data_IF_134125501126
#
_entry.id   IF_134125501126
#
_cell.length_a   1.000
_cell.length_b   1.000
_cell.length_c   1.000
_cell.angle_alpha   90.00
_cell.angle_beta   90.00
_cell.angle_gamma   90.00
#
_symmetry.space_group_name_H-M   'P 1'
#
loop_
_entity.id
_entity.type
_entity.pdbx_description
1 polymer ?
#
# COMPACT_ATOMS: atom_id res chain seq x y z
N UNK A 1 19.66 40.07 41.17
CA UNK A 1 19.56 41.24 40.37
C UNK A 1 19.97 41.47 38.85
N UNK A 2 19.47 41.41 38.05
CA UNK A 2 20.10 41.49 36.81
C UNK A 2 20.69 42.30 36.12
N UNK A 3 21.72 41.62 35.14
CA UNK A 3 21.96 42.46 33.55
C UNK A 3 21.60 41.92 32.75
N UNK A 4 20.77 42.45 31.84
CA UNK A 4 20.76 42.34 30.54
C UNK A 4 21.46 42.09 29.28
N UNK A 5 21.35 41.52 28.27
CA UNK A 5 21.96 42.06 26.45
C UNK A 5 23.83 41.65 26.67
N UNK A 6 24.23 41.27 26.01
CA UNK A 6 25.28 41.39 24.49
C UNK A 6 24.33 39.98 23.89
N UNK A 7 24.44 40.05 22.46
CA UNK A 7 24.04 38.91 21.74
C UNK A 7 25.62 38.70 20.76
N UNK A 8 26.11 37.77 20.63
CA UNK A 8 27.12 37.59 19.38
C UNK A 8 26.58 36.88 18.16
N UNK A 9 27.37 36.86 16.66
CA UNK A 9 26.72 37.29 15.45
C UNK A 9 26.23 36.04 14.77
N UNK A 10 25.67 36.39 13.83
CA UNK A 10 25.13 35.78 12.48
C UNK A 10 26.04 35.35 11.66
N UNK A 11 26.22 34.09 11.06
CA UNK A 11 26.32 34.10 9.65
C UNK A 11 27.20 32.69 9.70
N UNK A 12 26.88 31.69 8.93
CA UNK A 12 26.52 31.69 7.17
C UNK A 12 25.40 30.19 6.86
N UNK A 13 24.56 30.13 6.76
CA UNK A 13 23.77 29.06 5.63
C UNK A 13 23.10 29.55 4.41
N UNK A 14 23.47 29.86 3.47
CA UNK A 14 22.58 30.15 2.17
C UNK A 14 21.81 29.42 1.58
N UNK A 15 20.59 30.03 1.15
CA UNK A 15 20.45 30.00 0.13
C UNK A 15 18.88 30.59 0.29
N UNK A 16 18.97 31.33 -1.19
CA UNK A 16 17.22 32.13 -1.57
C UNK A 16 15.58 31.74 -1.93
N UNK A 17 14.93 32.34 -1.19
CA UNK A 17 13.64 31.78 -1.29
C UNK A 17 13.24 32.46 -2.77
N UNK A 18 12.36 31.20 -3.64
CA UNK A 18 10.94 31.99 -4.06
C UNK A 18 10.01 30.60 -4.06
N UNK A 19 9.35 31.64 -4.47
CA UNK A 19 7.20 30.71 -4.96
C UNK A 19 6.82 30.58 -4.00
N UNK A 20 5.50 31.24 -3.51
CA UNK A 20 4.08 31.66 -3.61
C UNK A 20 3.42 30.53 -4.00
N UNK A 21 2.26 30.87 -2.75
CA UNK A 21 0.87 30.16 -2.53
C UNK A 21 0.29 29.57 -3.34
N UNK A 22 -0.93 28.47 -3.14
CA UNK A 22 -2.01 28.47 -3.46
C UNK A 22 -3.13 27.26 -2.35
N UNK A 23 -4.24 27.96 -2.14
CA UNK A 23 -5.30 27.46 -1.61
C UNK A 23 -5.73 25.92 -2.49
N UNK A 24 -6.47 25.18 -0.97
CA UNK A 24 -7.59 24.55 -1.83
C UNK A 24 -8.46 24.34 -2.74
N UNK A 25 -8.09 22.54 -2.82
CA UNK A 25 -9.50 22.39 -3.05
C UNK A 25 -9.97 22.13 -4.70
N UNK A 26 -10.37 20.73 -4.94
CA UNK A 26 -11.51 20.21 -6.13
C UNK A 26 -10.80 20.41 -7.21
N UNK A 27 -10.11 19.05 -7.82
CA UNK A 27 -10.17 18.80 -9.33
C UNK A 27 -10.52 17.31 -9.45
N UNK A 28 -11.04 16.96 -8.58
CA UNK A 28 -11.34 15.39 -8.98
C UNK A 28 -11.88 15.66 -10.53
N UNK A 29 -11.69 14.50 -11.01
CA UNK A 29 -12.16 13.98 -12.75
C UNK A 29 -10.85 14.51 -13.31
N UNK A 30 -9.37 13.79 -13.58
CA UNK A 30 -8.65 13.72 -15.21
C UNK A 30 -9.76 13.46 -15.91
N UNK A 31 -10.12 14.14 -17.36
CA UNK A 31 -11.07 13.80 -17.69
C UNK A 31 -10.32 12.67 -19.26
N UNK A 32 -10.61 11.48 -19.40
CA UNK A 32 -9.64 10.43 -20.39
C UNK A 32 -9.70 11.52 -21.57
N UNK A 33 -8.72 11.92 -22.33
CA UNK A 33 -8.26 11.87 -24.04
C UNK A 33 -8.51 10.79 -24.52
N UNK A 34 -9.33 10.32 -25.27
CA UNK A 34 -9.40 9.29 -26.07
C UNK A 34 -8.79 8.79 -27.22
N UNK A 35 -7.70 9.32 -27.56
CA UNK A 35 -7.54 9.64 -28.85
C UNK A 35 -5.65 9.04 -28.88
N UNK A 36 -5.07 8.27 -28.64
CA UNK A 36 -3.93 7.46 -28.80
C UNK A 36 -4.03 5.85 -28.01
N UNK A 37 -3.48 4.80 -28.98
CA UNK A 37 -3.48 2.87 -28.54
C UNK A 37 -2.05 2.96 -28.36
N UNK A 38 -1.79 2.34 -27.85
CA UNK A 38 -0.74 1.15 -27.95
C UNK A 38 0.93 1.92 -27.35
N UNK A 39 1.82 0.93 -26.54
CA UNK A 39 2.21 -0.03 -25.49
C UNK A 39 2.34 -0.45 -24.51
N UNK A 40 1.99 -1.45 -23.75
CA UNK A 40 2.41 -1.91 -22.30
C UNK A 40 3.02 -0.61 -21.65
N UNK A 41 2.59 -0.17 -20.18
CA UNK A 41 2.97 0.93 -19.41
C UNK A 41 3.81 -0.33 -18.94
N UNK A 42 5.16 -0.23 -18.35
CA UNK A 42 6.25 -0.82 -18.00
C UNK A 42 5.64 -0.58 -16.36
N UNK A 43 4.92 -1.30 -15.65
CA UNK A 43 4.43 -0.83 -13.88
C UNK A 43 5.46 -0.93 -13.43
N UNK A 44 5.89 0.87 -13.19
CA UNK A 44 6.96 1.55 -12.24
C UNK A 44 5.98 1.12 -11.05
N UNK A 45 6.35 -0.01 -10.12
CA UNK A 45 5.57 -0.21 -9.17
C UNK A 45 6.35 0.80 -7.98
N UNK A 46 5.92 2.30 -8.09
CA UNK A 46 6.49 2.80 -7.31
C UNK A 46 7.37 2.36 -5.89
N UNK A 47 8.03 2.25 -5.86
CA UNK A 47 8.85 1.79 -4.70
C UNK A 47 8.44 2.57 -2.91
N UNK A 48 7.97 3.81 -3.16
CA UNK A 48 6.71 4.97 -2.14
C UNK A 48 5.65 4.02 -1.96
N UNK A 49 4.84 4.07 -3.06
CA UNK A 49 3.31 3.12 -2.57
C UNK A 49 3.55 2.39 -1.68
N UNK A 50 4.09 1.13 -1.90
CA UNK A 50 4.63 0.13 -1.36
C UNK A 50 4.82 0.00 0.12
N UNK A 51 5.82 0.91 0.08
CA UNK A 51 6.84 1.54 1.62
C UNK A 51 5.78 1.99 2.24
N UNK A 52 4.69 3.26 1.90
CA UNK A 52 3.60 3.88 2.47
C UNK A 52 2.56 2.87 2.99
N UNK A 53 2.44 1.43 2.22
CA UNK A 53 1.53 1.08 2.52
C UNK A 53 2.18 -0.21 3.68
N UNK A 54 3.37 -0.31 3.55
CA UNK A 54 3.87 -1.49 4.17
C UNK A 54 4.27 -0.53 6.17
N UNK A 55 4.27 1.12 6.09
CA UNK A 55 4.31 1.82 6.71
C UNK A 55 2.79 2.27 7.12
N UNK A 56 1.90 1.59 6.73
CA UNK A 56 0.52 2.30 7.10
C UNK A 56 -0.27 1.04 8.28
N UNK A 57 0.09 1.57 9.52
CA UNK A 57 -0.89 0.77 10.74
C UNK A 57 -2.23 0.27 10.32
N UNK A 58 -2.72 1.01 9.20
CA UNK A 58 -4.46 0.53 8.82
C UNK A 58 -4.21 -0.50 7.98
N UNK A 59 -3.35 -0.34 6.82
CA UNK A 59 -3.38 -1.67 6.50
C UNK A 59 -3.07 -3.05 7.39
N UNK A 60 -2.29 -2.87 8.13
CA UNK A 60 -1.92 -4.59 8.96
C UNK A 60 -3.07 -4.81 9.78
N UNK A 61 -3.93 -3.54 10.61
CA UNK A 61 -4.81 -4.02 10.92
C UNK A 61 -5.84 -4.57 9.94
N UNK A 62 -6.22 -3.67 8.92
CA UNK A 62 -7.14 -4.63 7.98
C UNK A 62 -6.68 -5.98 7.42
N UNK A 63 -5.50 -6.19 7.28
CA UNK A 63 -4.96 -7.54 6.82
C UNK A 63 -5.09 -8.86 8.45
N UNK A 64 -5.07 -7.87 9.49
CA UNK A 64 -5.22 -9.03 10.73
C UNK A 64 -6.75 -9.55 10.88
N UNK A 65 -7.36 -8.45 10.38
CA UNK A 65 -8.92 -8.46 10.64
C UNK A 65 -9.68 -9.47 9.35
N UNK A 66 -8.76 -9.05 8.19
CA UNK A 66 -9.14 -9.90 7.27
C UNK A 66 -9.08 -11.57 7.23
N UNK A 67 -7.57 -11.77 8.22
CA UNK A 67 -7.24 -13.22 8.70
C UNK A 67 -7.95 -13.54 9.34
N UNK A 68 -8.53 -13.15 10.31
CA UNK A 68 -9.44 -13.28 11.30
C UNK A 68 -10.63 -13.92 11.15
N UNK A 69 -10.89 -12.99 10.11
CA UNK A 69 -12.31 -13.74 8.75
C UNK A 69 -12.26 -14.66 8.73
N UNK A 70 -11.06 -15.40 7.74
CA UNK A 70 -10.63 -16.31 7.06
C UNK A 70 -10.53 -17.49 8.20
N UNK A 71 -9.95 -17.32 9.37
CA UNK A 71 -10.10 -18.10 10.29
C UNK A 71 -11.40 -18.69 10.95
N UNK A 72 -12.68 -17.39 10.62
CA UNK A 72 -13.79 -17.92 11.49
C UNK A 72 -14.19 -18.45 10.35
N UNK A 73 -14.51 -18.25 8.99
CA UNK A 73 -15.34 -18.98 7.80
C UNK A 73 -14.21 -19.91 7.33
N UNK A 74 -13.38 -20.37 7.48
CA UNK A 74 -12.58 -21.65 6.69
C UNK A 74 -12.17 -22.26 7.55
N UNK A 75 -11.93 -21.60 8.59
CA UNK A 75 -11.18 -22.79 9.96
C UNK A 75 -10.17 -23.11 10.21
N UNK A 76 -8.97 -23.60 10.66
CA UNK A 76 -7.90 -23.73 10.72
C UNK A 76 -7.19 -24.71 9.22
N UNK A 77 -7.76 -24.75 8.10
CA UNK A 77 -7.41 -25.44 7.07
C UNK A 77 -6.79 -23.92 6.28
N UNK A 78 -5.49 -24.25 6.14
CA UNK A 78 -4.19 -23.41 5.32
C UNK A 78 -4.84 -23.41 3.42
N UNK A 79 -5.15 -24.31 3.12
CA UNK A 79 -6.04 -24.60 2.03
C UNK A 79 -7.10 -23.71 1.49
N UNK A 80 -7.90 -24.11 2.81
CA UNK A 80 -9.58 -23.66 2.05
C UNK A 80 -9.45 -21.97 2.61
N UNK A 81 -8.77 -21.79 3.85
CA UNK A 81 -8.09 -20.18 3.93
C UNK A 81 -7.35 -19.12 2.53
N UNK A 82 -6.44 -19.92 2.06
CA UNK A 82 -6.28 -19.00 0.72
C UNK A 82 -7.08 -19.44 -0.43
N UNK A 83 -8.05 -20.45 -0.48
CA UNK A 83 -8.96 -20.43 -1.58
C UNK A 83 -10.54 -19.29 -1.26
N UNK A 84 -10.44 -19.40 0.03
CA UNK A 84 -11.36 -17.97 0.53
C UNK A 84 -10.69 -16.75 -0.13
N UNK A 85 -9.67 -16.39 0.34
CA UNK A 85 -9.02 -15.23 0.39
C UNK A 85 -9.04 -14.79 -1.12
N UNK A 86 -8.87 -15.48 -1.97
CA UNK A 86 -8.79 -15.17 -3.05
C UNK A 86 -10.14 -14.84 -3.42
N UNK A 87 -11.10 -15.69 -3.35
CA UNK A 87 -12.35 -15.59 -3.85
C UNK A 87 -12.56 -14.17 -3.40
N UNK A 88 -12.64 -13.71 -1.80
CA UNK A 88 -13.08 -12.29 -1.14
C UNK A 88 -12.27 -11.23 -1.68
N UNK A 89 -10.69 -11.55 -1.58
CA UNK A 89 -10.08 -10.06 -2.02
C UNK A 89 -9.86 -9.96 -4.23
N UNK A 90 -9.87 -11.00 -4.63
CA UNK A 90 -9.49 -10.76 -6.17
C UNK A 90 -10.66 -11.25 -6.86
N UNK A 91 -11.93 -11.70 -6.05
CA UNK A 91 -13.20 -12.37 -6.80
C UNK A 91 -12.81 -13.79 -8.11
N UNK A 92 -11.97 -14.49 -7.83
CA UNK A 92 -11.55 -15.38 -9.03
C UNK A 92 -11.20 -16.48 -7.73
N UNK A 93 -10.99 -17.56 -8.46
CA UNK A 93 -10.41 -19.14 -8.22
C UNK A 93 -9.05 -18.82 -7.93
N UNK A 94 -8.03 -19.34 -6.79
CA UNK A 94 -6.70 -19.68 -6.66
C UNK A 94 -6.20 -20.71 -7.82
N UNK A 95 -5.31 -20.42 -8.58
CA UNK A 95 -4.62 -21.02 -9.15
C UNK A 95 -3.60 -22.05 -8.34
N UNK A 96 -3.43 -23.65 -9.08
CA UNK A 96 -2.53 -24.15 -8.64
C UNK A 96 -1.20 -24.33 -8.08
N UNK A 97 -0.11 -23.15 -8.95
CA UNK A 97 0.95 -22.65 -8.68
C UNK A 97 1.16 -21.63 -7.47
N UNK A 98 -0.24 -20.73 -7.49
CA UNK A 98 -0.66 -19.52 -6.78
C UNK A 98 -0.73 -20.21 -5.39
N UNK A 99 -1.59 -21.64 -5.06
CA UNK A 99 -1.71 -22.44 -3.92
C UNK A 99 -0.89 -22.50 -2.82
N UNK A 100 -0.10 -23.43 -3.83
CA UNK A 100 1.36 -23.98 -3.43
C UNK A 100 2.38 -22.50 -3.18
N UNK A 101 2.59 -21.44 -3.63
CA UNK A 101 3.07 -20.46 -3.35
C UNK A 101 2.61 -19.76 -1.65
N UNK A 102 1.35 -19.73 -2.17
CA UNK A 102 0.36 -19.32 -1.19
C UNK A 102 0.77 -19.82 0.63
N UNK A 103 0.37 -21.35 0.20
CA UNK A 103 0.49 -22.22 0.96
C UNK A 103 2.43 -21.63 2.20
N UNK A 104 2.77 -22.25 1.24
CA UNK A 104 4.69 -21.91 1.11
C UNK A 104 4.76 -20.97 2.61
N UNK A 105 4.45 -20.01 1.68
CA UNK A 105 4.49 -18.34 2.33
C UNK A 105 3.62 -17.96 3.90
N UNK A 106 2.92 -18.34 3.99
CA UNK A 106 1.88 -18.76 4.97
C UNK A 106 2.48 -19.78 6.21
N UNK A 107 2.95 -20.62 5.87
CA UNK A 107 3.73 -21.58 6.55
C UNK A 107 4.97 -20.92 6.89
N UNK A 108 5.98 -19.54 6.65
CA UNK A 108 7.21 -18.97 6.79
C UNK A 108 6.85 -17.99 7.56
N UNK A 109 5.77 -16.81 7.10
CA UNK A 109 5.38 -15.76 7.48
C UNK A 109 4.01 -15.76 8.50
N UNK A 110 3.25 -16.19 8.20
CA UNK A 110 1.68 -16.14 8.68
C UNK A 110 0.86 -15.63 8.08
N UNK A 111 -0.75 -15.71 8.46
CA UNK A 111 -1.69 -15.43 7.24
C UNK A 111 -1.73 -14.05 7.00
N UNK A 112 -1.74 -13.11 8.56
CA UNK A 112 -1.48 -11.88 8.15
C UNK A 112 -0.80 -11.24 7.08
N UNK A 113 0.54 -12.05 7.49
CA UNK A 113 1.35 -11.02 6.27
C UNK A 113 1.12 -11.74 4.80
N UNK A 114 0.22 -12.68 4.60
CA UNK A 114 0.21 -13.05 3.54
C UNK A 114 -1.04 -12.57 3.22
N UNK A 115 -1.93 -11.87 3.57
CA UNK A 115 -3.25 -10.92 3.65
C UNK A 115 -2.61 -9.63 3.59
N UNK A 116 -1.36 -8.90 4.26
CA UNK A 116 -1.18 -7.69 3.25
C UNK A 116 -0.51 -7.66 2.37
N UNK A 117 0.24 -9.12 1.95
CA UNK A 117 1.11 -8.94 0.47
C UNK A 117 -0.01 -9.30 -0.40
N UNK A 118 -1.07 -10.10 -0.03
CA UNK A 118 -2.70 -10.08 -1.11
C UNK A 118 -3.20 -8.35 -1.81
N UNK A 119 -2.95 -8.06 -0.46
CA UNK A 119 -3.68 -6.58 -0.45
C UNK A 119 -2.60 -5.55 -1.46
N UNK A 120 -1.15 -5.89 -1.53
CA UNK A 120 -1.00 -5.05 -2.37
C UNK A 120 -0.61 -5.58 -3.53
N UNK A 121 -1.07 -6.63 -3.50
CA UNK A 121 -0.76 -7.07 -5.29
C UNK A 121 -1.90 -6.23 -6.39
N UNK A 122 -0.84 -6.43 -7.84
CA UNK A 122 -1.36 -5.41 -8.59
C UNK A 122 -2.69 -5.84 -8.80
N UNK A 123 -3.14 -7.04 -8.99
CA UNK A 123 -4.54 -7.36 -9.10
C UNK A 123 -5.75 -7.25 -8.30
N UNK A 124 -5.10 -6.79 -7.24
CA UNK A 124 -5.95 -6.22 -5.90
C UNK A 124 -6.23 -4.93 -5.99
N UNK A 125 -5.30 -3.66 -6.32
CA UNK A 125 -4.87 -2.42 -6.69
C UNK A 125 -5.76 -1.65 -7.78
N UNK A 126 -5.27 -3.02 -9.20
CA UNK A 126 -5.92 -2.63 -10.43
C UNK A 126 -7.32 -3.38 -10.95
N UNK A 127 -8.48 -2.85 -10.96
CA UNK A 127 -9.23 -3.80 -11.47
C UNK A 127 -9.02 -3.99 -13.36
N UNK A 128 -8.61 -4.83 -14.12
CA UNK A 128 -8.19 -5.30 -15.44
C UNK A 128 -9.99 -5.44 -16.00
#
# INVERSE_FOLDING_TARGET
MEPEKTAPPRRHFGLLPASIAVERGSLSLDCADPSISIPRRTVTTTPLQALAMLNNEFMTRAAEAFARRLTREAGDDPIAQIRKSYKLALLRDTTEPELASARRFIAEQGLSDFCLVLFNSNEFVHVD
#
